data_IF_116108835394
#
_entry.id   IF_116108835394
#
_cell.length_a   1.000
_cell.length_b   1.000
_cell.length_c   1.000
_cell.angle_alpha   90.00
_cell.angle_beta   90.00
_cell.angle_gamma   90.00
#
_symmetry.space_group_name_H-M   'P 1'
#
loop_
_entity.id
_entity.type
_entity.pdbx_description
1 polymer ?
#
# COMPACT_ATOMS: atom_id res chain seq x y z
N UNK A 1 -8.19 15.08 -0.81
CA UNK A 1 -7.29 14.43 -0.07
C UNK A 1 -7.56 14.18 1.22
N UNK A 2 -8.84 12.78 1.20
CA UNK A 2 -9.89 13.00 3.00
C UNK A 2 -9.40 11.46 3.28
N UNK A 3 -8.42 10.49 2.92
CA UNK A 3 -8.18 9.84 3.57
C UNK A 3 -6.80 9.44 4.43
N UNK A 4 -6.55 10.32 4.15
CA UNK A 4 -4.61 10.43 5.08
C UNK A 4 -5.32 10.72 6.49
N UNK A 5 -6.36 11.37 6.57
CA UNK A 5 -6.79 12.23 8.24
C UNK A 5 -7.66 11.47 9.22
N UNK A 6 -8.49 10.64 8.19
CA UNK A 6 -9.86 9.68 9.26
C UNK A 6 -9.28 8.19 9.23
N UNK A 7 -8.14 7.26 8.74
CA UNK A 7 -7.69 5.88 8.58
C UNK A 7 -6.46 5.45 9.29
N UNK A 8 -5.12 6.69 9.30
CA UNK A 8 -3.93 5.80 9.31
C UNK A 8 -3.67 5.17 8.08
N UNK A 9 -4.17 5.48 7.01
CA UNK A 9 -4.30 4.39 5.59
C UNK A 9 -3.34 5.10 4.46
N UNK A 10 -2.14 4.57 4.02
CA UNK A 10 -1.18 5.13 3.25
C UNK A 10 -1.55 4.62 1.62
N UNK A 11 -2.27 4.89 0.52
CA UNK A 11 -2.43 4.39 -0.78
C UNK A 11 -0.78 4.48 -1.40
N UNK A 12 -0.52 3.51 -2.38
CA UNK A 12 0.59 3.00 -2.83
C UNK A 12 0.31 2.84 -4.45
N UNK A 13 0.90 3.24 -5.41
CA UNK A 13 0.92 2.41 -6.97
C UNK A 13 2.11 1.27 -6.50
N UNK A 14 1.78 0.64 -7.16
CA UNK A 14 2.84 -0.71 -7.12
C UNK A 14 2.76 -1.52 -8.47
N UNK A 15 3.41 -2.30 -8.49
CA UNK A 15 3.53 -3.18 -9.76
C UNK A 15 2.75 -4.60 -10.02
N UNK A 16 1.92 -4.43 -10.99
CA UNK A 16 0.68 -5.47 -10.86
C UNK A 16 1.26 -6.77 -10.13
N UNK A 17 2.88 -7.47 -10.82
CA UNK A 17 3.37 -8.66 -10.52
C UNK A 17 3.46 -8.26 -8.62
N UNK A 18 3.57 -7.47 -8.16
CA UNK A 18 4.22 -7.08 -6.53
C UNK A 18 3.18 -7.90 -5.44
N UNK A 19 3.63 -8.74 -4.21
CA UNK A 19 2.93 -9.60 -4.12
C UNK A 19 2.92 -8.78 -2.60
N UNK A 20 1.98 -9.22 -1.97
CA UNK A 20 1.53 -8.23 -0.36
C UNK A 20 2.67 -8.42 0.42
N UNK A 21 3.63 -9.39 0.88
CA UNK A 21 4.75 -9.38 1.51
C UNK A 21 6.07 -8.97 1.40
N UNK A 22 5.92 -8.27 -0.26
CA UNK A 22 7.25 -7.83 -0.87
C UNK A 22 6.92 -6.29 -0.51
N UNK A 23 5.07 -6.10 -0.94
CA UNK A 23 5.08 -4.59 -0.42
C UNK A 23 5.40 -4.32 0.56
N UNK A 24 5.25 -5.22 1.90
CA UNK A 24 5.22 -4.43 3.16
C UNK A 24 6.41 -4.72 3.58
N UNK A 25 7.18 -5.58 2.99
CA UNK A 25 9.01 -5.41 3.48
C UNK A 25 9.64 -4.28 2.42
N UNK A 26 8.86 -3.68 1.81
CA UNK A 26 9.40 -2.91 0.42
C UNK A 26 9.30 -0.89 1.35
N UNK A 27 8.00 -1.35 1.84
CA UNK A 27 6.95 -0.05 2.39
C UNK A 27 7.89 -0.11 3.90
N UNK A 28 8.41 -1.27 4.44
CA UNK A 28 9.15 -0.76 6.21
C UNK A 28 10.25 -0.30 5.60
N UNK A 29 11.17 -1.10 5.22
CA UNK A 29 12.12 -0.12 4.35
C UNK A 29 12.49 1.32 3.70
N UNK A 30 11.39 1.93 2.83
CA UNK A 30 11.44 3.12 2.53
C UNK A 30 11.18 3.97 3.39
N UNK A 31 10.03 3.83 4.26
CA UNK A 31 9.50 4.55 5.26
C UNK A 31 9.82 4.38 7.03
N UNK A 32 10.68 3.13 7.25
CA UNK A 32 11.06 3.25 8.35
C UNK A 32 9.84 2.71 9.34
N UNK A 33 8.37 2.66 8.24
CA UNK A 33 6.88 2.30 9.51
C UNK A 33 6.63 0.84 9.36
N UNK A 34 6.06 0.84 10.58
CA UNK A 34 5.34 -0.75 10.73
C UNK A 34 4.04 -0.90 9.86
N UNK A 35 3.77 -2.20 9.44
CA UNK A 35 2.25 -1.96 8.88
C UNK A 35 1.77 -3.32 9.03
N UNK A 36 0.56 -2.87 9.65
CA UNK A 36 -0.37 -3.64 10.50
C UNK A 36 -0.74 -4.77 9.13
N UNK A 37 -1.18 -3.66 8.08
CA UNK A 37 -2.10 -4.90 7.30
C UNK A 37 -2.32 -4.01 5.72
N UNK A 38 -1.98 -4.86 4.64
CA UNK A 38 -1.93 -4.51 3.08
C UNK A 38 -3.00 -5.18 2.51
N UNK A 39 -3.76 -4.24 1.61
CA UNK A 39 -4.43 -4.24 1.25
C UNK A 39 -4.40 -4.22 -0.56
N UNK A 40 -4.94 -4.92 -1.71
CA UNK A 40 -4.67 -4.23 -3.17
C UNK A 40 -5.85 -4.38 -3.80
N UNK A 41 -6.15 -3.67 -4.35
CA UNK A 41 -7.18 -3.29 -5.23
C UNK A 41 -6.53 -3.27 -6.88
N UNK A 42 -6.56 -4.04 -7.59
CA UNK A 42 -6.67 -3.65 -9.67
C UNK A 42 -7.53 -2.77 -10.22
N UNK A 43 -7.11 -1.26 -10.36
CA UNK A 43 -7.94 -0.59 -11.28
C UNK A 43 -7.65 -1.06 -12.59
N UNK A 44 -8.71 -0.88 -13.60
CA UNK A 44 -8.94 -1.02 -15.03
C UNK A 44 -8.08 -0.32 -16.20
N UNK A 45 -6.76 0.21 -15.63
CA UNK A 45 -5.67 1.09 -16.24
C UNK A 45 -4.47 0.15 -16.42
N UNK A 46 -4.04 -0.89 -16.64
CA UNK A 46 -2.73 -1.56 -15.67
C UNK A 46 -2.09 -1.18 -14.39
N UNK A 47 -2.51 -1.23 -13.24
CA UNK A 47 -1.87 -0.51 -12.13
C UNK A 47 -2.79 -1.03 -10.70
N UNK A 48 -1.81 -1.58 -9.85
CA UNK A 48 -2.83 -2.13 -8.90
C UNK A 48 -2.17 -0.98 -7.35
N UNK A 49 -3.20 -0.69 -6.83
CA UNK A 49 -3.38 0.22 -5.92
C UNK A 49 -3.26 -0.53 -4.45
N UNK A 50 -2.37 0.22 -3.68
CA UNK A 50 -2.40 -1.15 -2.40
C UNK A 50 -2.36 -0.19 -1.15
N UNK A 51 -3.22 -0.08 -0.27
CA UNK A 51 -3.73 0.60 0.69
C UNK A 51 -3.02 -0.02 1.94
N UNK A 52 -1.95 0.66 2.79
CA UNK A 52 -1.30 0.01 4.10
C UNK A 52 -2.48 0.91 4.93
N UNK A 53 -2.40 -0.05 6.34
CA UNK A 53 -2.83 0.05 7.65
C UNK A 53 -1.48 0.58 8.26
N UNK A 54 -1.14 1.58 9.01
CA UNK A 54 0.02 1.98 10.06
C UNK A 54 -0.51 1.15 11.26
#
# INVERSE_FOLDING_TARGET
MKKIEDNNTLVFIVDLRANKPQIKQAVKKLYNIDVAKVNTLVRYMSVRSSLLHS
#
